data_IF_054338781307
#
_entry.id   IF_054338781307
#
_cell.length_a   1.000
_cell.length_b   1.000
_cell.length_c   1.000
_cell.angle_alpha   90.00
_cell.angle_beta   90.00
_cell.angle_gamma   90.00
#
_symmetry.space_group_name_H-M   'P 1'
#
loop_
_entity.id
_entity.type
_entity.pdbx_description
1 polymer ?
#
# COMPACT_ATOMS: atom_id res chain seq x y z
N UNK A 1 -8.99 2.45 10.59
CA UNK A 1 -8.79 2.17 9.29
C UNK A 1 -7.02 2.91 9.18
N UNK A 2 -7.02 3.29 10.45
CA UNK A 2 -5.30 3.76 10.68
C UNK A 2 -4.36 2.69 10.95
N UNK A 3 -4.96 1.71 11.85
CA UNK A 3 -3.76 0.68 12.20
C UNK A 3 -3.36 0.01 10.69
N UNK A 4 -4.17 -0.01 9.70
CA UNK A 4 -3.82 -0.44 8.25
C UNK A 4 -2.72 0.55 7.62
N UNK A 5 -3.05 1.54 7.93
CA UNK A 5 -2.03 2.52 7.04
C UNK A 5 -1.04 2.53 8.12
N UNK A 6 -0.63 2.50 9.38
CA UNK A 6 0.35 2.00 10.17
C UNK A 6 1.31 1.00 9.63
N UNK A 7 0.82 0.07 9.47
CA UNK A 7 1.50 -1.72 9.18
C UNK A 7 1.87 -1.02 7.60
N UNK A 8 0.91 -0.49 6.79
CA UNK A 8 1.36 -0.37 5.28
C UNK A 8 2.56 0.45 4.99
N UNK A 9 2.84 1.04 5.96
CA UNK A 9 4.12 2.90 5.83
C UNK A 9 5.08 1.68 6.94
N UNK A 10 4.82 1.00 7.61
CA UNK A 10 6.42 0.02 8.03
C UNK A 10 7.23 -0.57 7.26
N UNK A 11 6.09 -1.30 6.21
CA UNK A 11 6.61 -2.48 5.42
C UNK A 11 7.02 -1.49 4.08
N UNK A 12 6.53 -0.98 3.58
CA UNK A 12 6.83 0.61 2.66
C UNK A 12 8.44 1.15 2.98
N UNK A 13 8.62 1.20 4.59
CA UNK A 13 9.84 2.20 4.74
C UNK A 13 10.79 0.83 4.77
N UNK A 14 10.18 -0.82 4.81
CA UNK A 14 11.49 -1.70 5.13
C UNK A 14 11.55 -1.88 3.23
N UNK A 15 10.41 -2.14 2.57
CA UNK A 15 11.45 -2.03 1.03
C UNK A 15 11.31 -1.20 -0.38
N UNK A 16 11.87 0.55 0.61
CA UNK A 16 12.45 1.41 0.51
C UNK A 16 13.64 1.53 0.45
N UNK A 17 14.68 0.69 1.51
CA UNK A 17 15.69 0.71 1.53
C UNK A 17 16.17 -0.33 0.98
N UNK A 18 15.27 -1.42 0.79
CA UNK A 18 16.12 -2.52 -0.60
C UNK A 18 15.77 -2.08 -1.74
N UNK A 19 15.11 -0.81 -2.14
CA UNK A 19 14.92 -0.80 -3.39
C UNK A 19 15.96 0.13 -3.83
N UNK A 20 15.96 1.18 -2.94
CA UNK A 20 17.21 2.19 -2.83
C UNK A 20 18.34 1.46 -2.97
N UNK A 21 18.95 0.52 -2.71
CA UNK A 21 20.08 -0.29 -2.79
C UNK A 21 20.32 -0.76 -3.78
N UNK A 22 19.13 -1.06 -3.98
CA UNK A 22 19.50 -1.83 -5.91
C UNK A 22 19.38 -1.49 -7.04
N UNK A 23 18.69 0.07 -6.51
CA UNK A 23 18.22 1.02 -8.15
C UNK A 23 19.62 1.61 -7.51
N UNK A 24 20.60 1.79 -6.90
CA UNK A 24 21.96 2.36 -6.99
C UNK A 24 22.88 1.92 -7.78
N UNK A 25 22.81 0.98 -8.60
CA UNK A 25 23.39 0.48 -9.70
C UNK A 25 23.27 1.12 -10.76
N UNK A 26 21.97 1.70 -11.09
CA UNK A 26 21.29 2.24 -12.53
C UNK A 26 22.15 3.60 -13.33
N UNK A 27 22.48 3.72 -14.08
CA UNK A 27 23.40 4.56 -15.30
C UNK A 27 22.49 6.43 -14.64
N UNK A 28 21.48 5.38 -14.90
CA UNK A 28 20.48 6.72 -15.20
C UNK A 28 19.37 7.32 -14.16
N UNK A 29 19.98 6.56 -12.59
CA UNK A 29 19.23 7.02 -11.67
C UNK A 29 18.40 8.83 -11.40
N UNK A 30 19.60 9.67 -12.03
CA UNK A 30 19.31 11.09 -11.94
C UNK A 30 17.95 11.23 -12.50
N UNK A 31 17.69 10.28 -13.37
CA UNK A 31 16.55 10.81 -14.27
C UNK A 31 15.06 9.89 -13.35
N UNK A 32 15.74 8.89 -12.76
CA UNK A 32 14.59 8.47 -11.96
C UNK A 32 14.41 8.90 -10.77
N UNK A 33 13.19 8.35 -10.25
CA UNK A 33 12.49 8.91 -8.50
C UNK A 33 13.20 8.16 -7.39
N UNK A 34 14.03 7.27 -7.95
CA UNK A 34 15.37 6.37 -7.07
C UNK A 34 16.24 7.38 -6.79
N UNK A 35 16.42 8.69 -6.85
CA UNK A 35 17.67 9.06 -6.06
C UNK A 35 17.99 9.66 -5.14
N UNK A 36 16.41 9.63 -3.92
CA UNK A 36 16.42 9.79 -2.83
C UNK A 36 15.77 8.94 -2.26
N UNK A 37 16.08 9.46 -1.05
CA UNK A 37 15.37 8.10 -0.65
C UNK A 37 13.80 8.33 0.20
N UNK A 38 13.16 9.25 0.30
CA UNK A 38 11.96 10.43 -0.23
C UNK A 38 11.33 9.98 -1.33
N UNK A 39 11.79 10.33 -2.25
CA UNK A 39 11.75 9.85 -3.24
C UNK A 39 11.26 8.35 -3.80
N UNK A 40 12.40 7.26 -3.47
CA UNK A 40 11.93 6.33 -3.47
C UNK A 40 10.92 5.58 -3.07
N UNK A 41 10.67 6.18 -1.84
CA UNK A 41 9.33 5.54 -0.97
C UNK A 41 7.88 6.37 -1.53
N UNK A 42 8.08 7.41 -2.28
CA UNK A 42 6.90 7.72 -3.18
C UNK A 42 6.71 6.85 -4.65
N UNK A 43 7.70 6.39 -4.80
CA UNK A 43 7.87 5.76 -6.55
C UNK A 43 7.70 4.29 -5.89
N UNK A 44 7.84 4.21 -5.07
CA UNK A 44 7.17 2.84 -4.58
C UNK A 44 5.65 2.38 -4.05
N UNK A 45 4.88 3.30 -3.58
CA UNK A 45 3.64 4.13 -3.34
C UNK A 45 2.87 4.32 -4.94
N UNK A 46 3.25 4.37 -5.81
CA UNK A 46 3.19 5.04 -7.25
C UNK A 46 3.10 3.45 -7.73
N UNK A 47 4.19 2.67 -7.57
CA UNK A 47 4.29 1.28 -8.04
C UNK A 47 3.06 0.59 -6.95
N UNK A 48 2.65 0.55 -6.31
CA UNK A 48 1.55 0.02 -5.54
C UNK A 48 0.51 0.58 -6.30
N UNK A 49 0.06 1.34 -6.25
CA UNK A 49 -0.96 1.80 -7.61
C UNK A 49 -1.00 1.06 -8.88
N UNK A 50 0.14 0.52 -9.18
CA UNK A 50 0.14 -0.02 -10.72
C UNK A 50 1.02 1.14 -11.65
N UNK A 51 1.61 2.09 -11.20
CA UNK A 51 2.48 2.83 -12.03
C UNK A 51 3.69 2.31 -11.88
N UNK A 52 4.20 1.32 -12.64
CA UNK A 52 5.86 0.76 -12.49
C UNK A 52 6.25 0.91 -14.22
N UNK A 53 7.30 0.83 -14.53
CA UNK A 53 7.94 0.22 -15.62
C UNK A 53 8.71 -0.67 -15.42
N UNK A 54 9.03 -1.89 -16.12
CA UNK A 54 9.17 -3.17 -16.37
C UNK A 54 10.15 -2.66 -17.33
N UNK A 55 11.03 -2.31 -18.11
CA UNK A 55 12.11 -1.91 -19.12
C UNK A 55 12.98 -0.96 -17.79
N UNK A 56 12.95 -0.42 -16.77
CA UNK A 56 13.57 -0.22 -15.89
C UNK A 56 14.24 -1.03 -15.14
N UNK A 57 13.43 -2.09 -14.64
CA UNK A 57 13.65 -2.96 -13.88
C UNK A 57 14.74 -3.49 -14.35
N UNK A 58 15.16 -4.09 -15.77
CA UNK A 58 15.64 -4.84 -16.35
C UNK A 58 17.24 -3.96 -16.47
N UNK A 59 17.28 -2.77 -16.33
CA UNK A 59 18.71 -1.68 -16.75
C UNK A 59 19.37 -1.75 -15.70
N UNK A 60 18.87 -2.28 -14.33
CA UNK A 60 19.29 -2.38 -13.10
C UNK A 60 20.44 -3.47 -13.12
N UNK A 61 22.30 -3.43 -12.49
CA UNK A 61 23.22 -3.99 -11.93
C UNK A 61 23.02 -5.66 -11.89
N UNK A 62 21.74 -5.69 -11.04
CA UNK A 62 21.55 -7.50 -10.59
C UNK A 62 20.25 -7.41 -11.46
N UNK A 63 20.07 -7.48 -12.45
CA UNK A 63 18.23 -7.29 -13.36
C UNK A 63 17.59 -8.97 -12.79
N UNK A 64 17.97 -9.65 -12.20
CA UNK A 64 17.26 -11.23 -11.65
C UNK A 64 16.98 -10.81 -10.38
N UNK A 65 18.42 -10.00 -9.28
CA UNK A 65 17.64 -9.69 -8.17
C UNK A 65 16.31 -8.61 -8.19
N UNK A 66 16.27 -8.08 -8.98
CA UNK A 66 15.53 -6.69 -9.01
C UNK A 66 14.18 -7.42 -9.44
N UNK A 67 14.05 -8.37 -10.64
CA UNK A 67 12.69 -8.85 -10.74
C UNK A 67 12.19 -9.59 -9.42
N UNK A 68 13.09 -10.29 -8.53
CA UNK A 68 12.69 -11.26 -7.60
C UNK A 68 12.28 -10.61 -6.60
N UNK A 69 12.62 -9.29 -6.01
CA UNK A 69 12.64 -8.59 -5.01
C UNK A 69 11.28 -7.82 -5.66
N UNK A 70 10.78 -7.49 -6.48
CA UNK A 70 10.10 -6.95 -7.01
C UNK A 70 8.38 -7.88 -7.59
N UNK A 71 8.68 -9.15 -7.74
CA UNK A 71 7.74 -9.80 -7.87
C UNK A 71 7.66 -10.27 -6.21
N UNK A 72 8.32 -10.16 -5.34
CA UNK A 72 7.93 -9.83 -3.70
C UNK A 72 7.11 -8.97 -3.44
N UNK A 73 7.20 -8.34 -3.58
CA UNK A 73 6.92 -7.24 -3.06
C UNK A 73 5.25 -7.03 -3.59
N UNK A 74 5.57 -6.88 -5.35
CA UNK A 74 3.91 -7.32 -5.87
C UNK A 74 2.97 -8.63 -5.28
N UNK A 75 3.10 -9.90 -4.67
CA UNK A 75 2.67 -10.17 -4.46
C UNK A 75 2.45 -10.35 -2.31
N UNK A 76 3.47 -9.54 -2.03
CA UNK A 76 3.00 -9.49 -0.43
C UNK A 76 2.59 -7.96 -0.17
N UNK A 77 2.28 -6.84 -1.25
CA UNK A 77 1.62 -5.97 -1.00
C UNK A 77 0.39 -5.94 -1.14
N UNK A 78 -0.30 -6.86 -2.14
CA UNK A 78 -1.71 -6.78 -2.31
C UNK A 78 -2.33 -7.92 -1.60
N UNK A 79 -1.39 -9.19 -0.88
CA UNK A 79 -2.02 -9.68 0.15
C UNK A 79 -2.20 -9.04 1.51
N UNK A 80 -1.42 -8.40 1.76
CA UNK A 80 -1.00 -7.27 3.09
C UNK A 80 -2.44 -6.28 3.03
N UNK A 81 -2.65 -5.88 1.89
CA UNK A 81 -3.88 -4.56 1.42
C UNK A 81 -5.41 -5.12 1.47
N UNK A 82 -5.02 -6.36 0.76
CA UNK A 82 -6.76 -7.25 0.91
C UNK A 82 -6.99 -8.16 2.43
N UNK A 83 -6.25 -8.42 3.05
CA UNK A 83 -6.15 -9.32 4.22
C UNK A 83 -6.57 -7.75 5.27
N UNK A 84 -5.90 -7.43 5.28
CA UNK A 84 -6.50 -6.06 6.59
C UNK A 84 -7.59 -5.18 5.93
N UNK A 85 -7.71 -5.08 4.68
CA UNK A 85 -8.82 -4.61 4.00
C UNK A 85 -10.32 -4.95 4.70
N UNK A 86 -10.18 -6.35 4.11
CA UNK A 86 -11.27 -7.20 4.03
C UNK A 86 -11.56 -7.41 6.06
N UNK A 87 -10.42 -7.41 6.64
CA UNK A 87 -10.83 -8.19 7.84
C UNK A 87 -11.61 -6.80 8.80
N UNK A 88 -10.94 -5.15 8.49
CA UNK A 88 -11.40 -4.43 9.24
C UNK A 88 -12.96 -4.07 8.41
N UNK A 89 -12.89 -4.34 7.12
CA UNK A 89 -14.59 -4.18 6.60
C UNK A 89 -15.10 -4.86 7.25
N UNK A 90 -15.19 -6.47 7.56
CA UNK A 90 -15.31 -7.24 7.85
C UNK A 90 -15.98 -7.22 9.43
N UNK A 91 -15.22 -6.40 10.06
CA UNK A 91 -15.49 -6.61 11.66
C UNK A 91 -16.44 -4.95 12.21
N UNK A 92 -16.09 -4.13 11.17
CA UNK A 92 -16.95 -2.95 11.31
C UNK A 92 -18.15 -2.77 10.64
N UNK A 93 -18.29 -3.35 9.48
CA UNK A 93 -19.46 -4.23 8.92
C UNK A 93 -20.61 -4.80 10.01
N UNK A 94 -20.15 -6.29 10.86
CA UNK A 94 -20.62 -6.74 11.64
C UNK A 94 -21.22 -5.77 12.96
N UNK A 95 -20.22 -5.08 13.36
CA UNK A 95 -20.41 -4.30 14.87
C UNK A 95 -21.46 -2.60 13.87
N UNK A 96 -21.42 -2.34 13.02
CA UNK A 96 -22.43 -1.37 12.53
C UNK A 96 -23.69 -2.34 11.96
N UNK A 97 -23.99 -3.13 11.66
CA UNK A 97 -25.41 -3.64 11.35
C UNK A 97 -26.13 -3.68 12.70
N UNK A 98 -25.83 -4.16 14.50
CA UNK A 98 -26.19 -4.48 14.86
C UNK A 98 -26.19 -2.63 15.55
N UNK A 99 -25.56 -1.72 15.46
CA UNK A 99 -25.66 -0.75 15.89
C UNK A 99 -26.56 0.37 15.14
N UNK A 100 -26.57 0.41 13.97
CA UNK A 100 -27.23 0.64 12.69
C UNK A 100 -28.73 0.66 12.93
N UNK A 101 -29.51 -0.48 13.31
CA UNK A 101 -30.97 -0.70 13.68
C UNK A 101 -31.27 0.14 14.89
N UNK A 102 -30.28 0.53 16.24
CA UNK A 102 -30.41 0.98 17.41
C UNK A 102 -30.31 2.62 16.58
N UNK A 103 -29.85 2.99 15.88
CA UNK A 103 -29.55 4.26 15.21
C UNK A 103 -30.42 4.55 14.17
N UNK A 104 -31.23 3.73 13.57
CA UNK A 104 -32.11 3.90 12.51
C UNK A 104 -33.85 3.97 13.22
N UNK A 105 -33.87 3.31 14.40
CA UNK A 105 -35.26 3.62 15.28
C UNK A 105 -35.07 5.24 16.21
N UNK A 106 -33.60 5.48 16.37
CA UNK A 106 -33.46 6.80 17.04
C UNK A 106 -33.75 7.71 16.29
N UNK A 107 -33.39 7.72 14.58
CA UNK A 107 -33.17 8.69 13.45
C UNK A 107 -34.68 8.86 13.01
N UNK A 108 -35.65 7.36 13.50
CA UNK A 108 -36.99 7.84 12.82
C UNK A 108 -37.85 8.37 13.81
N UNK A 109 -37.55 7.84 15.41
CA UNK A 109 -37.78 8.77 16.77
C UNK A 109 -37.86 10.29 16.25
N UNK A 110 -36.10 10.80 15.94
CA UNK A 110 -36.15 11.95 15.50
C UNK A 110 -36.98 12.49 14.30
N UNK A 111 -37.19 12.25 13.35
CA UNK A 111 -38.06 12.37 12.17
C UNK A 111 -39.65 12.31 12.72
N UNK A 112 -40.30 11.51 13.61
CA UNK A 112 -41.41 11.14 13.98
C UNK A 112 -41.80 12.41 15.10
N UNK A 113 -41.27 12.66 15.48
CA UNK A 113 -41.18 13.72 16.89
C UNK A 113 -41.29 14.75 16.68
N UNK A 114 -40.14 15.27 15.71
CA UNK A 114 -40.13 16.76 14.74
C UNK A 114 -41.31 16.94 14.16
#
# INVERSE_FOLDING_TARGET
MFTFGIIYCIVLFGFSQSFYFLYKGFPNVQSTLFSSYASTWMALFQITLGDYSYTDLGQTTYPNLSKTVFALFMVFVPILLLNMLIAMMGNTYAHVIEQSEKEWVKQWAKIVVS
#
